data_IF_460540072561
#
_entry.id   IF_460540072561
#
_cell.length_a   1.000
_cell.length_b   1.000
_cell.length_c   1.000
_cell.angle_alpha   90.00
_cell.angle_beta   90.00
_cell.angle_gamma   90.00
#
_symmetry.space_group_name_H-M   'P 1'
#
loop_
_entity.id
_entity.type
_entity.pdbx_description
1 polymer ?
#
# COMPACT_ATOMS: atom_id res chain seq x y z
N UNK A 1 -4.06 17.45 -9.19
CA UNK A 1 -3.28 16.47 -7.60
C UNK A 1 -4.19 15.73 -7.14
N UNK A 2 -3.99 14.64 -6.49
CA UNK A 2 -5.09 13.91 -5.58
C UNK A 2 -4.04 13.70 -4.73
N UNK A 3 -4.05 14.10 -3.00
CA UNK A 3 -3.16 13.53 -1.98
C UNK A 3 -3.38 12.42 -1.72
N UNK A 4 -2.23 11.65 -1.23
CA UNK A 4 -2.59 10.37 -0.16
C UNK A 4 -1.19 10.24 0.73
N UNK A 5 -1.36 10.38 1.96
CA UNK A 5 -0.17 9.79 2.71
C UNK A 5 -1.01 8.50 2.85
N UNK A 6 0.33 7.58 2.30
CA UNK A 6 0.24 6.27 3.22
C UNK A 6 0.31 5.77 4.92
N UNK A 7 0.41 6.99 5.31
CA UNK A 7 0.67 6.38 6.87
C UNK A 7 -0.56 6.59 7.49
N UNK A 8 -1.60 6.38 6.72
CA UNK A 8 -3.01 7.06 6.92
C UNK A 8 -4.27 6.23 6.33
N UNK A 9 -4.46 5.13 6.53
CA UNK A 9 -5.43 4.12 6.09
C UNK A 9 -6.89 5.17 5.86
N UNK A 10 -7.25 6.47 6.30
CA UNK A 10 -8.34 7.25 5.98
C UNK A 10 -8.10 8.42 4.91
N UNK A 11 -6.69 8.86 4.37
CA UNK A 11 -6.18 9.18 3.83
C UNK A 11 -6.48 8.07 2.62
N UNK A 12 -5.73 6.91 2.27
CA UNK A 12 -6.06 6.18 1.64
C UNK A 12 -7.78 6.20 1.13
N UNK A 13 -8.24 5.97 1.76
CA UNK A 13 -9.77 6.07 1.65
C UNK A 13 -10.28 7.20 0.73
N UNK A 14 -9.91 8.48 1.34
CA UNK A 14 -10.01 9.70 0.66
C UNK A 14 -9.79 10.01 -0.74
N UNK A 15 -8.44 9.75 -0.60
CA UNK A 15 -7.96 9.43 -1.94
C UNK A 15 -8.56 8.52 -2.87
N UNK A 16 -8.82 7.33 -3.30
CA UNK A 16 -9.67 6.51 -3.76
C UNK A 16 -11.11 6.69 -3.98
N UNK A 17 -11.72 7.54 -3.27
CA UNK A 17 -13.15 8.20 -3.48
C UNK A 17 -12.80 9.50 -4.12
N UNK A 18 -11.63 10.45 -4.36
CA UNK A 18 -11.24 11.59 -5.49
C UNK A 18 -10.85 10.78 -6.59
N UNK A 19 -10.36 9.33 -6.30
CA UNK A 19 -9.73 9.05 -8.12
C UNK A 19 -10.87 8.48 -8.42
N UNK A 20 -11.66 7.45 -8.17
CA UNK A 20 -12.53 7.22 -8.74
C UNK A 20 -13.97 8.23 -8.88
N UNK A 21 -14.30 9.23 -8.49
CA UNK A 21 -14.82 10.82 -8.50
C UNK A 21 -14.35 11.13 -9.87
N UNK A 22 -12.68 11.34 -10.31
CA UNK A 22 -12.18 12.37 -11.39
C UNK A 22 -11.75 11.55 -12.58
N UNK A 23 -12.36 10.05 -12.73
CA UNK A 23 -11.80 9.43 -13.67
C UNK A 23 -13.29 8.54 -13.93
N UNK A 24 -14.38 8.88 -13.28
CA UNK A 24 -15.84 8.65 -13.63
C UNK A 24 -15.68 6.86 -13.44
N UNK A 25 -15.11 6.39 -12.48
CA UNK A 25 -15.25 5.03 -12.04
C UNK A 25 -13.91 4.48 -12.97
N UNK A 26 -13.28 4.92 -13.94
CA UNK A 26 -12.62 4.02 -14.59
C UNK A 26 -11.02 4.04 -13.91
N UNK A 27 -10.44 2.60 -14.14
CA UNK A 27 -9.40 2.78 -13.76
C UNK A 27 -8.16 1.89 -14.36
N UNK A 28 -7.21 1.54 -15.12
CA UNK A 28 -6.78 0.61 -16.03
C UNK A 28 -5.33 -0.23 -15.51
N UNK A 29 -4.62 0.86 -14.17
CA UNK A 29 -3.47 0.45 -14.40
C UNK A 29 -3.46 1.17 -12.78
N UNK A 30 -2.55 0.07 -11.83
CA UNK A 30 -2.21 0.73 -10.43
C UNK A 30 -0.75 0.15 -10.17
N UNK A 31 -0.25 1.19 -10.08
CA UNK A 31 1.32 0.98 -9.76
C UNK A 31 1.50 1.40 -8.03
N UNK A 32 1.70 0.13 -7.35
CA UNK A 32 1.70 0.01 -6.30
C UNK A 32 3.20 0.35 -5.95
N UNK A 33 3.81 1.85 -5.86
CA UNK A 33 5.14 2.23 -5.89
C UNK A 33 5.82 2.88 -4.75
N UNK A 34 4.79 3.58 -4.25
CA UNK A 34 4.98 4.09 -2.82
C UNK A 34 6.26 3.46 -1.65
N UNK A 35 7.33 3.49 -1.52
CA UNK A 35 7.47 2.98 0.01
C UNK A 35 8.81 3.34 0.77
N UNK A 36 8.73 3.15 1.94
CA UNK A 36 10.11 3.53 2.22
C UNK A 36 10.76 2.55 2.96
N UNK A 37 12.32 2.49 3.48
CA UNK A 37 13.24 1.52 4.12
C UNK A 37 13.64 2.61 5.00
N UNK A 38 14.66 1.55 5.64
CA UNK A 38 16.17 1.28 6.58
C UNK A 38 15.86 2.64 7.21
N UNK A 39 14.17 2.69 8.00
CA UNK A 39 14.23 3.13 10.12
C UNK A 39 15.12 3.09 10.44
N UNK A 40 15.80 4.52 11.33
CA UNK A 40 16.08 4.28 12.29
C UNK A 40 16.22 3.77 13.47
N UNK A 41 14.75 4.22 13.81
CA UNK A 41 14.27 4.33 14.73
C UNK A 41 12.45 3.09 15.05
N UNK A 42 11.95 2.52 15.79
CA UNK A 42 10.62 2.01 15.33
C UNK A 42 9.86 3.02 15.20
N UNK A 43 8.95 3.51 14.89
CA UNK A 43 8.12 4.33 14.15
C UNK A 43 6.84 3.27 13.77
N UNK A 44 5.65 3.98 14.13
CA UNK A 44 4.16 3.78 13.88
C UNK A 44 3.36 4.41 12.95
N UNK A 45 2.75 3.81 11.53
CA UNK A 45 1.46 4.69 11.30
C UNK A 45 0.34 5.31 11.89
N UNK A 46 -0.26 6.27 11.19
CA UNK A 46 -1.47 7.09 12.17
C UNK A 46 -2.33 5.83 12.64
N UNK A 47 -2.68 4.88 11.96
CA UNK A 47 -3.73 3.85 12.32
C UNK A 47 -2.53 3.10 13.39
N UNK A 48 -1.32 2.86 13.99
CA UNK A 48 -0.75 2.25 14.87
C UNK A 48 -0.10 1.01 14.37
N UNK A 49 -0.32 1.07 12.99
CA UNK A 49 0.62 -0.70 12.54
C UNK A 49 2.26 -0.02 12.99
N UNK A 50 3.24 -0.32 12.13
CA UNK A 50 4.47 -0.54 12.45
C UNK A 50 5.26 0.22 10.79
N UNK A 51 5.60 1.17 10.78
CA UNK A 51 5.67 2.35 9.76
C UNK A 51 5.86 1.29 8.39
N UNK A 52 6.57 0.76 8.37
CA UNK A 52 7.16 0.38 6.58
C UNK A 52 5.81 -1.02 6.37
N UNK A 53 5.63 -1.78 7.57
CA UNK A 53 4.06 -2.15 6.95
C UNK A 53 3.04 -1.77 6.80
N UNK A 54 2.52 -0.53 7.81
CA UNK A 54 1.72 0.11 7.50
C UNK A 54 1.43 0.93 5.56
N UNK A 55 3.11 1.48 5.65
CA UNK A 55 3.26 2.40 3.98
C UNK A 55 3.19 1.78 2.96
N UNK A 56 4.32 0.60 3.09
CA UNK A 56 4.76 -0.44 1.85
C UNK A 56 3.37 -1.47 1.80
N UNK A 57 2.89 -1.95 2.34
CA UNK A 57 2.00 -2.97 2.50
C UNK A 57 0.55 -2.84 2.70
N UNK A 58 0.15 -2.29 3.97
CA UNK A 58 -1.71 -2.07 4.60
C UNK A 58 -2.28 -0.61 3.34
N UNK A 59 -1.32 -0.03 3.44
CA UNK A 59 -2.17 0.65 2.40
C UNK A 59 -2.11 0.43 0.64
N UNK A 60 -1.14 -0.15 0.27
CA UNK A 60 -1.36 -0.46 -0.58
C UNK A 60 -2.47 -1.40 -1.17
N UNK A 61 -1.74 -2.17 -0.34
CA UNK A 61 -3.45 -3.81 0.11
C UNK A 61 -4.87 -2.95 0.39
N UNK A 62 -5.29 -2.33 1.16
CA UNK A 62 -6.14 -1.01 1.19
C UNK A 62 -6.65 -0.46 -0.32
N UNK A 63 -5.90 0.31 -0.96
CA UNK A 63 -6.07 1.08 -2.19
C UNK A 63 -6.30 -0.07 -3.51
N UNK A 64 -5.71 -0.90 -3.82
CA UNK A 64 -6.16 -2.06 -4.31
C UNK A 64 -7.33 -2.32 -4.37
N UNK A 65 -7.53 -3.10 -3.20
CA UNK A 65 -9.19 -3.73 -2.54
C UNK A 65 -10.18 -2.20 -3.12
N UNK A 66 -9.77 -1.09 -2.59
CA UNK A 66 -10.75 0.08 -2.97
C UNK A 66 -11.00 -0.06 -4.61
N UNK A 67 -9.83 -0.11 -5.60
CA UNK A 67 -9.86 0.41 -6.85
C UNK A 67 -10.26 -1.29 -7.85
N UNK A 68 -10.64 -2.33 -7.03
CA UNK A 68 -9.98 -3.80 -7.64
C UNK A 68 -11.43 -3.55 -8.45
N UNK A 69 -13.17 -2.84 -8.21
CA UNK A 69 -13.80 -3.07 -8.83
C UNK A 69 -13.99 -2.28 -10.52
N UNK A 70 -13.29 -1.40 -9.97
CA UNK A 70 -12.67 -0.26 -11.13
C UNK A 70 -11.83 -0.59 -12.25
N UNK A 71 -10.84 -1.61 -11.87
CA UNK A 71 -10.15 -2.41 -12.56
C UNK A 71 -10.51 -3.36 -12.96
N UNK A 72 -11.63 -4.53 -12.20
CA UNK A 72 -12.07 -5.02 -13.33
C UNK A 72 -13.41 -4.98 -14.41
N UNK A 73 -14.15 -3.55 -14.08
CA UNK A 73 -14.81 -3.00 -15.23
C UNK A 73 -14.06 -2.64 -16.34
N UNK A 74 -12.80 -1.90 -16.00
CA UNK A 74 -11.79 -1.20 -17.45
C UNK A 74 -11.21 -1.88 -17.90
N UNK A 75 -11.19 -3.55 -17.81
CA UNK A 75 -10.89 -5.04 -18.74
C UNK A 75 -11.99 -5.11 -19.89
N UNK A 76 -11.13 -5.43 -20.60
CA UNK A 76 -11.66 -6.10 -21.93
C UNK A 76 -11.53 -6.94 -22.72
N UNK A 77 -11.62 -7.86 -23.40
CA UNK A 77 -10.83 -8.78 -24.33
C UNK A 77 -9.52 -8.15 -25.36
N UNK A 78 -9.44 -7.23 -25.35
CA UNK A 78 -8.60 -6.29 -26.38
C UNK A 78 -7.46 -5.37 -25.45
N UNK A 79 -7.96 -5.24 -23.90
CA UNK A 79 -7.08 -4.66 -22.99
C UNK A 79 -7.80 -5.32 -21.77
N UNK A 80 -6.06 -5.55 -21.00
CA UNK A 80 -6.17 -6.15 -19.78
C UNK A 80 -6.10 -4.80 -18.67
N UNK A 81 -6.71 -4.73 -17.52
CA UNK A 81 -6.07 -4.02 -16.81
C UNK A 81 -5.12 -4.83 -15.58
N UNK A 82 -4.26 -3.78 -14.92
CA UNK A 82 -2.49 -3.96 -14.39
C UNK A 82 -2.90 -3.79 -13.10
N UNK A 83 -2.04 -4.48 -12.02
CA UNK A 83 -1.84 -3.90 -10.98
C UNK A 83 -0.82 -4.14 -10.90
N UNK A 84 0.27 -3.51 -10.52
CA UNK A 84 1.58 -3.83 -10.48
C UNK A 84 2.30 -3.48 -9.27
N UNK A 85 3.03 -4.39 -8.18
CA UNK A 85 3.61 -4.25 -7.02
C UNK A 85 5.26 -3.73 -7.28
N UNK A 86 5.94 -2.96 -6.92
CA UNK A 86 6.76 -2.54 -6.80
C UNK A 86 7.49 -3.17 -6.03
N UNK A 87 8.32 -4.00 -5.63
CA UNK A 87 9.30 -4.99 -4.58
C UNK A 87 10.60 -4.59 -4.72
N UNK A 88 11.63 -4.79 -4.00
CA UNK A 88 13.24 -4.50 -3.33
C UNK A 88 14.12 -6.14 -3.57
N UNK A 89 14.87 -5.98 -4.77
CA UNK A 89 15.76 -7.23 -4.59
C UNK A 89 16.43 -8.02 -3.25
N UNK A 90 16.02 -7.28 -2.09
CA UNK A 90 16.44 -7.18 -1.16
C UNK A 90 15.60 -7.86 -0.39
N UNK A 91 14.14 -8.01 -0.72
CA UNK A 91 13.24 -9.34 -0.32
C UNK A 91 13.75 -10.57 0.26
N UNK A 92 14.15 -11.58 -1.01
CA UNK A 92 14.56 -12.20 -0.89
C UNK A 92 15.94 -13.21 0.68
N UNK A 93 16.55 -11.97 1.12
CA UNK A 93 17.49 -12.03 2.28
C UNK A 93 17.03 -11.38 3.33
N UNK A 94 15.55 -11.01 3.50
CA UNK A 94 15.18 -10.60 4.52
C UNK A 94 14.07 -11.85 5.35
N UNK A 95 13.85 -11.96 6.77
CA UNK A 95 12.71 -12.19 6.82
C UNK A 95 11.80 -11.61 6.82
N UNK A 96 10.48 -12.24 7.18
CA UNK A 96 9.45 -11.28 7.04
C UNK A 96 9.16 -11.71 8.97
N UNK A 97 8.35 -10.22 9.38
CA UNK A 97 7.79 -10.57 10.60
C UNK A 97 7.51 -11.57 11.21
N UNK A 98 7.69 -12.13 12.59
CA UNK A 98 6.77 -13.18 13.34
C UNK A 98 5.36 -12.96 13.35
N UNK A 99 4.26 -13.92 13.32
CA UNK A 99 3.24 -14.01 12.82
C UNK A 99 2.90 -13.28 14.65
N UNK A 100 1.63 -13.09 14.44
CA UNK A 100 1.56 -11.59 15.38
C UNK A 100 2.16 -10.92 16.21
N UNK A 101 3.30 -10.13 15.53
CA UNK A 101 4.65 -9.40 15.90
C UNK A 101 4.61 -8.69 14.59
N UNK A 102 3.19 -8.24 14.25
CA UNK A 102 3.28 -7.11 12.86
C UNK A 102 3.93 -5.90 12.97
N UNK A 103 3.91 -5.38 14.51
CA UNK A 103 3.83 -3.90 14.85
C UNK A 103 5.64 -4.16 15.43
N UNK A 104 6.21 -4.98 15.85
CA UNK A 104 7.44 -5.21 15.84
C UNK A 104 7.62 -4.85 17.48
N UNK A 105 6.46 -4.89 18.28
CA UNK A 105 6.68 -4.32 19.50
C UNK A 105 7.19 -5.48 20.52
N UNK A 106 7.50 -6.48 20.09
CA UNK A 106 7.91 -8.11 20.45
C UNK A 106 9.54 -7.85 20.79
N UNK A 107 10.14 -7.60 20.08
CA UNK A 107 11.53 -7.34 19.46
C UNK A 107 12.78 -5.98 19.95
N UNK A 108 13.52 -6.19 20.43
CA UNK A 108 14.68 -4.47 20.65
C UNK A 108 14.62 -4.62 18.88
N UNK A 109 14.43 -3.36 18.48
CA UNK A 109 14.54 -2.42 17.69
C UNK A 109 15.89 -1.96 16.63
N UNK A 110 16.82 -2.43 16.54
CA UNK A 110 18.13 -1.54 16.51
C UNK A 110 18.90 -1.28 17.26
N UNK A 111 19.61 -2.49 18.10
CA UNK A 111 20.74 -2.20 18.91
C UNK A 111 21.89 -1.25 18.68
#
# INVERSE_FOLDING_TARGET
MIEIDNTSLSSVRAATKAILQKSNGQVNILVNNAGIMALQKLEHAQDGFEMQFGVDHLAHFLLFELLKSALLASASPGFSSRVVNVASSAHPVTSTNESGNYNLDKIKYND
#
